data_IF_101727466851
#
_entry.id   IF_101727466851
#
_cell.length_a   1.000
_cell.length_b   1.000
_cell.length_c   1.000
_cell.angle_alpha   90.00
_cell.angle_beta   90.00
_cell.angle_gamma   90.00
#
_symmetry.space_group_name_H-M   'P 1'
#
loop_
_entity.id
_entity.type
_entity.pdbx_description
1 polymer ?
#
# COMPACT_ATOMS: atom_id res chain seq x y z
N UNK A 1 4.41 -12.02 -2.99
CA UNK A 1 5.68 -11.28 -3.26
C UNK A 1 6.76 -10.84 -2.68
N UNK A 2 8.35 -11.21 -2.91
CA UNK A 2 8.99 -11.39 -2.19
C UNK A 2 9.18 -9.88 -1.58
N UNK A 3 9.78 -9.71 -0.78
CA UNK A 3 10.39 -8.58 0.33
C UNK A 3 10.78 -7.41 -0.70
N UNK A 4 11.72 -7.68 -1.52
CA UNK A 4 12.23 -7.47 -2.28
C UNK A 4 11.85 -6.22 -3.40
N UNK A 5 10.61 -7.06 -3.76
CA UNK A 5 9.78 -6.81 -4.81
C UNK A 5 8.87 -5.46 -4.32
N UNK A 6 8.58 -5.06 -3.21
CA UNK A 6 7.75 -4.17 -2.56
C UNK A 6 8.45 -3.26 -2.90
N UNK A 7 9.67 -3.46 -2.22
CA UNK A 7 10.91 -2.40 -2.03
C UNK A 7 11.15 -1.70 -3.80
N UNK A 8 11.40 -2.68 -4.74
CA UNK A 8 11.55 -2.24 -5.95
C UNK A 8 10.67 -1.99 -6.90
N UNK A 9 9.56 -2.23 -6.29
CA UNK A 9 7.92 -1.18 -6.89
C UNK A 9 8.26 0.16 -6.45
N UNK A 10 8.05 0.65 -5.09
CA UNK A 10 8.34 1.43 -4.68
C UNK A 10 9.37 2.47 -5.05
N UNK A 11 10.32 1.97 -4.96
CA UNK A 11 11.24 3.35 -5.93
C UNK A 11 11.39 3.69 -7.25
N UNK A 12 10.46 2.44 -7.98
CA UNK A 12 10.10 2.94 -9.37
C UNK A 12 8.85 3.87 -9.24
N UNK A 13 7.90 3.96 -8.28
CA UNK A 13 7.26 4.50 -8.36
C UNK A 13 7.34 6.25 -8.00
N UNK A 14 8.44 6.27 -7.46
CA UNK A 14 8.86 7.54 -7.04
C UNK A 14 9.64 8.15 -7.73
N UNK A 15 9.15 9.09 -8.15
CA UNK A 15 10.34 10.09 -9.05
C UNK A 15 11.28 11.30 -7.78
N UNK A 16 12.45 10.34 -8.00
CA UNK A 16 13.25 10.95 -6.95
C UNK A 16 14.05 12.52 -6.95
N UNK A 17 13.40 12.68 -8.13
CA UNK A 17 13.91 14.43 -8.56
C UNK A 17 12.50 15.29 -8.41
N UNK A 18 11.42 14.84 -7.56
CA UNK A 18 10.75 15.76 -7.16
C UNK A 18 9.90 15.82 -6.13
N UNK A 19 10.15 14.55 -5.24
CA UNK A 19 9.49 14.57 -3.43
C UNK A 19 10.43 14.84 -2.70
N UNK A 20 9.44 15.72 -1.38
CA UNK A 20 10.61 16.15 -0.22
C UNK A 20 10.47 14.45 0.35
N UNK A 21 11.32 14.81 1.65
CA UNK A 21 11.82 13.63 2.30
C UNK A 21 10.16 12.96 3.45
N UNK A 22 9.28 14.12 3.85
CA UNK A 22 7.87 14.05 4.14
C UNK A 22 7.30 13.00 3.19
N UNK A 23 7.24 13.46 1.97
CA UNK A 23 6.32 12.74 0.86
C UNK A 23 6.65 11.61 0.86
N UNK A 24 7.68 10.87 0.74
CA UNK A 24 8.60 9.77 0.24
C UNK A 24 7.88 9.07 1.36
N UNK A 25 7.89 9.13 2.15
CA UNK A 25 7.36 8.36 3.60
C UNK A 25 6.10 8.52 3.23
N UNK A 26 5.00 8.93 3.37
CA UNK A 26 3.54 9.01 3.02
C UNK A 26 3.39 8.53 1.47
N UNK A 27 4.46 8.36 0.60
CA UNK A 27 4.15 7.31 -0.51
C UNK A 27 4.14 5.90 -0.09
N UNK A 28 5.37 6.02 0.61
CA UNK A 28 6.21 4.58 0.95
C UNK A 28 4.73 3.78 2.14
N UNK A 29 4.54 4.21 3.10
CA UNK A 29 3.23 3.96 3.91
C UNK A 29 2.15 3.64 3.42
N UNK A 30 1.88 4.56 2.47
CA UNK A 30 0.23 3.94 1.16
C UNK A 30 0.84 2.59 0.47
N UNK A 31 2.13 2.59 -0.32
CA UNK A 31 2.86 1.27 -0.80
C UNK A 31 2.35 0.23 -0.17
N UNK A 32 2.81 -0.18 1.08
CA UNK A 32 2.77 -0.78 2.34
C UNK A 32 0.99 -1.36 2.72
N UNK A 33 0.81 0.23 3.07
CA UNK A 33 -0.89 -0.12 3.48
C UNK A 33 -1.50 -1.07 2.31
N UNK A 34 -1.55 -0.56 0.88
CA UNK A 34 -2.18 -1.12 -0.65
C UNK A 34 -1.70 -2.62 -0.11
N UNK A 35 -0.70 -2.83 0.08
CA UNK A 35 0.16 -4.06 0.03
C UNK A 35 -0.53 -5.47 1.07
N UNK A 36 -0.33 -4.40 1.86
CA UNK A 36 -1.32 -5.24 3.10
C UNK A 36 -2.48 -5.51 2.98
N UNK A 37 -3.42 -4.39 2.71
CA UNK A 37 -4.89 -4.57 2.24
C UNK A 37 -5.22 -5.70 1.08
N UNK A 38 -4.14 -5.55 -0.27
CA UNK A 38 -4.63 -6.70 -1.00
C UNK A 38 -4.47 -8.09 -0.92
N UNK A 39 -3.06 -8.27 -0.07
CA UNK A 39 -2.56 -9.88 0.74
C UNK A 39 -3.96 -10.52 1.63
N UNK A 40 -4.44 -9.30 2.78
CA UNK A 40 -5.36 -9.47 3.45
C UNK A 40 -6.90 -10.14 2.95
N UNK A 41 -7.10 -9.19 1.69
CA UNK A 41 -8.43 -9.43 0.73
C UNK A 41 -8.33 -10.45 -0.48
N UNK A 42 -7.05 -11.02 -0.25
CA UNK A 42 -6.53 -12.26 -1.59
C UNK A 42 -7.36 -13.35 -1.93
N UNK A 43 -8.45 -13.63 -0.41
CA UNK A 43 -8.85 -14.50 -0.67
C UNK A 43 -10.61 -14.89 -1.43
N UNK A 44 -10.76 -13.11 -0.79
CA UNK A 44 -12.00 -12.78 -0.94
C UNK A 44 -11.58 -12.11 -3.06
N UNK A 45 -10.47 -11.76 -3.13
CA UNK A 45 -10.09 -11.13 -4.91
C UNK A 45 -10.13 -12.49 -5.76
N UNK A 46 -9.68 -13.57 -5.33
CA UNK A 46 -9.86 -14.69 -5.70
C UNK A 46 -10.91 -15.08 -6.51
N UNK A 47 -12.02 -15.01 -5.84
CA UNK A 47 -13.10 -15.69 -6.29
C UNK A 47 -13.86 -14.36 -7.00
N UNK A 48 -13.83 -13.95 -7.04
CA UNK A 48 -13.89 -12.29 -8.35
C UNK A 48 -14.06 -12.77 -9.19
N UNK A 49 -14.75 -12.29 -10.43
CA UNK A 49 -14.87 -11.71 -12.11
C UNK A 49 -13.57 -10.48 -12.13
N UNK A 50 -13.02 -10.70 -13.41
CA UNK A 50 -11.63 -9.81 -13.56
C UNK A 50 -12.54 -8.23 -13.33
N UNK A 51 -13.57 -7.80 -13.77
CA UNK A 51 -14.20 -6.72 -13.96
C UNK A 51 -14.23 -6.25 -12.18
N UNK A 52 -14.99 -7.34 -11.55
CA UNK A 52 -14.80 -7.09 -10.16
C UNK A 52 -13.23 -6.77 -8.95
N UNK A 53 -12.93 -7.88 -9.60
CA UNK A 53 -11.51 -7.57 -8.92
C UNK A 53 -10.46 -6.19 -9.42
N UNK A 54 -10.50 -5.94 -10.69
CA UNK A 54 -10.19 -4.34 -11.00
C UNK A 54 -10.83 -3.05 -10.04
N UNK A 55 -12.52 -3.69 -9.53
CA UNK A 55 -13.07 -2.38 -9.05
C UNK A 55 -11.94 -2.84 -7.53
N UNK A 56 -12.00 -3.84 -7.32
CA UNK A 56 -12.02 -4.21 -5.68
C UNK A 56 -10.33 -3.20 -5.73
N UNK A 57 -9.40 -4.00 -6.31
CA UNK A 57 -8.29 -3.38 -6.44
C UNK A 57 -8.16 -1.61 -6.65
N UNK A 58 -8.83 -0.90 -6.82
CA UNK A 58 -8.72 0.20 -7.64
C UNK A 58 -9.54 0.70 -6.16
N UNK A 59 -10.18 0.36 -5.10
CA UNK A 59 -10.82 0.67 -4.07
C UNK A 59 -9.58 0.88 -2.56
N UNK A 60 -9.08 -0.51 -3.22
CA UNK A 60 -8.25 -0.73 -1.58
C UNK A 60 -7.00 0.46 -2.07
N UNK A 61 -6.47 0.57 -3.50
CA UNK A 61 -5.42 1.53 -3.32
C UNK A 61 -5.92 2.70 -2.94
N UNK A 62 -7.31 3.40 -3.25
CA UNK A 62 -7.38 4.89 -3.23
C UNK A 62 -8.01 4.34 -1.65
N UNK A 63 -8.10 3.65 -0.84
CA UNK A 63 -8.28 3.56 0.88
C UNK A 63 -6.92 3.66 1.42
N UNK A 64 -5.80 3.17 0.87
CA UNK A 64 -4.81 3.33 1.46
C UNK A 64 -3.71 4.69 1.41
N UNK A 65 -4.19 5.23 0.41
CA UNK A 65 -3.71 6.45 -0.11
C UNK A 65 -4.44 7.44 0.79
N UNK A 66 -5.84 7.58 0.80
CA UNK A 66 -6.54 8.49 1.88
C UNK A 66 -5.96 7.95 3.56
N UNK A 67 -5.62 7.01 3.84
CA UNK A 67 -5.69 6.33 5.42
C UNK A 67 -3.89 6.44 5.23
N UNK A 68 -2.97 6.89 4.30
CA UNK A 68 -1.84 7.54 4.53
C UNK A 68 -1.79 8.91 4.93
N UNK A 69 -2.83 9.74 4.19
CA UNK A 69 -2.94 10.80 4.32
C UNK A 69 -3.15 11.42 5.15
N UNK A 70 -4.14 10.67 6.47
CA UNK A 70 -4.66 11.00 7.59
C UNK A 70 -3.64 10.92 8.68
N UNK A 71 -2.92 9.80 9.09
CA UNK A 71 -2.22 9.82 10.29
C UNK A 71 -0.98 8.95 9.91
N UNK A 72 0.06 9.15 8.90
CA UNK A 72 1.18 8.24 8.60
C UNK A 72 1.57 7.38 10.48
N UNK A 73 1.97 8.87 11.26
CA UNK A 73 2.36 7.39 12.47
C UNK A 73 1.90 6.69 13.22
N UNK A 74 0.75 6.16 13.25
CA UNK A 74 -0.20 5.19 13.94
C UNK A 74 -0.42 4.21 12.96
N UNK A 75 0.29 4.21 11.24
CA UNK A 75 0.17 2.94 10.55
C UNK A 75 1.37 2.68 10.87
N UNK A 76 2.65 3.21 11.28
CA UNK A 76 3.83 3.19 12.01
C UNK A 76 3.90 2.07 13.10
N UNK A 77 2.64 2.26 13.71
CA UNK A 77 2.60 0.85 15.17
C UNK A 77 2.05 0.16 15.18
N UNK A 78 1.37 0.58 14.00
CA UNK A 78 0.04 -0.85 13.53
C UNK A 78 0.72 -1.98 12.90
N UNK A 79 1.74 -1.80 12.32
CA UNK A 79 2.54 -2.13 11.15
C UNK A 79 3.46 -2.89 12.27
N UNK A 80 4.10 -2.35 13.35
CA UNK A 80 5.17 -2.75 13.98
C UNK A 80 4.04 -3.97 15.18
N UNK A 81 3.05 -3.78 15.39
CA UNK A 81 2.57 -4.86 15.97
C UNK A 81 1.69 -5.66 15.27
N UNK A 82 1.59 -6.04 13.83
CA UNK A 82 1.85 -7.18 13.17
C UNK A 82 2.64 -7.84 12.85
N UNK A 83 4.11 -7.58 13.07
CA UNK A 83 5.32 -8.06 12.62
C UNK A 83 6.30 -8.44 14.01
N UNK A 84 5.37 -8.67 15.17
CA UNK A 84 5.67 -9.08 16.28
C UNK A 84 5.22 -10.22 16.19
#
# INVERSE_FOLDING_TARGET
MNRIEVVSLFFNRIDKTKISPSKAVEEFESLLLEAFLKEGMKPFLEEKSFTQRLYWEQFLTTVAEKLSERDPLKFKEALKAYLK
#
